data_IF_242007128794
#
_entry.id   IF_242007128794
#
_cell.length_a   1.000
_cell.length_b   1.000
_cell.length_c   1.000
_cell.angle_alpha   90.00
_cell.angle_beta   90.00
_cell.angle_gamma   90.00
#
_symmetry.space_group_name_H-M   'P 1'
#
loop_
_entity.id
_entity.type
_entity.pdbx_description
1 polymer ?
#
# COMPACT_ATOMS: atom_id res chain seq x y z
N UNK A 1 6.37 14.21 -12.31
CA UNK A 1 6.74 14.39 -12.46
C UNK A 1 7.06 13.94 -12.22
N UNK A 2 7.24 14.13 -12.21
CA UNK A 2 7.59 13.35 -12.72
C UNK A 2 7.27 12.77 -12.49
N UNK A 3 7.90 12.26 -12.53
CA UNK A 3 8.09 11.81 -12.00
C UNK A 3 8.55 12.38 -12.17
N UNK A 4 8.22 12.37 -11.67
CA UNK A 4 9.00 12.61 -11.31
C UNK A 4 9.22 13.15 -11.44
N UNK A 5 9.34 12.98 -12.08
CA UNK A 5 9.86 13.61 -11.84
C UNK A 5 10.80 13.46 -10.97
N UNK A 6 11.51 13.57 -10.31
CA UNK A 6 12.36 12.98 -9.17
C UNK A 6 12.04 12.44 -8.18
N UNK A 7 10.75 11.94 -8.08
CA UNK A 7 10.05 11.05 -7.14
C UNK A 7 10.82 9.67 -7.49
N UNK A 8 11.09 9.13 -7.21
CA UNK A 8 11.65 7.44 -6.69
C UNK A 8 10.33 6.47 -5.87
N UNK A 9 9.47 5.68 -7.04
CA UNK A 9 8.84 5.34 -6.22
C UNK A 9 9.17 3.91 -5.63
N UNK A 10 10.32 3.46 -6.26
CA UNK A 10 10.98 2.29 -5.79
C UNK A 10 11.74 2.97 -4.71
N UNK A 11 12.63 3.77 -4.55
CA UNK A 11 13.39 4.14 -2.71
C UNK A 11 11.95 4.66 -1.99
N UNK A 12 10.94 4.73 -2.44
CA UNK A 12 10.02 5.00 -1.32
C UNK A 12 8.80 3.72 -0.67
N UNK A 13 8.88 2.95 -1.60
CA UNK A 13 8.68 1.33 -1.40
C UNK A 13 9.66 0.89 -0.14
N UNK A 14 10.90 1.13 -0.82
CA UNK A 14 12.20 0.52 0.37
C UNK A 14 12.06 0.87 1.71
N UNK A 15 11.47 2.29 1.61
CA UNK A 15 11.47 2.77 2.84
C UNK A 15 9.99 2.36 3.99
N UNK A 16 8.87 1.91 2.79
CA UNK A 16 7.64 2.08 3.80
C UNK A 16 7.81 0.05 4.02
N UNK A 17 8.68 -0.79 2.92
CA UNK A 17 9.11 -1.60 3.47
C UNK A 17 9.98 -2.09 4.62
N UNK A 18 11.26 -1.33 5.25
CA UNK A 18 11.77 -1.27 6.24
C UNK A 18 11.04 0.11 7.53
N UNK A 19 9.80 0.44 7.15
CA UNK A 19 9.66 1.32 8.32
C UNK A 19 8.23 1.31 9.14
N UNK A 20 7.31 0.70 7.74
CA UNK A 20 6.00 0.81 8.56
C UNK A 20 5.73 -0.03 9.48
N UNK A 21 6.07 -0.80 9.63
CA UNK A 21 5.84 -2.09 10.38
C UNK A 21 6.24 -1.62 12.33
N UNK A 22 6.94 -0.41 12.21
CA UNK A 22 7.49 0.05 13.62
C UNK A 22 6.97 1.31 13.62
N UNK A 23 6.78 1.95 12.63
CA UNK A 23 5.69 3.68 12.89
C UNK A 23 5.18 3.86 13.70
N UNK A 24 4.57 4.62 14.10
CA UNK A 24 3.39 4.97 14.95
C UNK A 24 1.99 5.13 14.35
N UNK A 25 1.09 5.31 14.95
CA UNK A 25 -0.52 4.73 14.35
C UNK A 25 -0.37 5.56 12.89
N UNK A 26 0.05 7.50 13.32
CA UNK A 26 -0.53 7.65 12.18
C UNK A 26 0.30 7.74 11.10
N UNK A 27 1.76 7.68 11.41
CA UNK A 27 2.79 7.35 10.44
C UNK A 27 2.30 5.92 9.55
N UNK A 28 1.72 5.08 10.33
CA UNK A 28 1.91 3.86 9.81
C UNK A 28 0.57 3.65 8.62
N UNK A 29 -0.33 4.24 9.67
CA UNK A 29 -1.57 4.66 8.26
C UNK A 29 -1.31 5.49 7.13
N UNK A 30 -0.42 6.14 7.32
CA UNK A 30 0.02 7.07 6.09
C UNK A 30 1.06 6.38 5.08
N UNK A 31 1.73 5.73 5.57
CA UNK A 31 2.73 4.84 4.36
C UNK A 31 1.91 3.61 4.09
N UNK A 32 0.58 3.02 4.43
CA UNK A 32 0.06 1.92 3.92
C UNK A 32 -0.79 2.34 2.86
N UNK A 33 -1.38 4.18 3.04
CA UNK A 33 -2.29 4.46 1.88
C UNK A 33 -1.28 4.86 0.96
N UNK A 34 0.29 5.56 0.96
CA UNK A 34 0.68 5.33 0.19
C UNK A 34 0.83 3.85 -0.70
N UNK A 35 1.42 3.13 0.06
CA UNK A 35 1.42 1.67 -0.63
C UNK A 35 0.64 1.07 -1.36
N UNK A 36 -1.02 1.32 -0.64
CA UNK A 36 -1.58 1.13 -1.34
C UNK A 36 -2.09 1.78 -2.89
N UNK A 37 -1.89 2.78 -2.36
CA UNK A 37 -2.00 4.06 -4.00
C UNK A 37 -0.72 3.80 -5.18
N UNK A 38 0.30 3.01 -4.45
CA UNK A 38 1.08 2.88 -5.34
C UNK A 38 1.21 1.49 -6.68
N UNK A 39 0.70 0.71 -5.53
CA UNK A 39 -0.31 -0.76 -6.22
C UNK A 39 -1.22 -0.65 -7.06
N UNK A 40 -1.86 0.43 -6.73
CA UNK A 40 -3.41 0.79 -7.68
C UNK A 40 -2.90 1.14 -9.06
N UNK A 41 -1.86 2.37 -8.97
CA UNK A 41 -1.90 2.95 -9.98
C UNK A 41 -0.56 3.56 -10.46
N UNK A 42 0.34 2.08 -10.19
CA UNK A 42 0.96 1.92 -11.02
C UNK A 42 1.41 0.34 -11.08
N UNK A 43 1.16 -0.25 -12.10
CA UNK A 43 1.11 -1.63 -12.61
C UNK A 43 2.39 -2.02 -12.83
N UNK A 44 3.61 -1.51 -13.30
CA UNK A 44 4.76 -2.22 -12.51
C UNK A 44 5.93 -2.54 -11.27
N UNK A 45 5.18 -1.89 -10.25
CA UNK A 45 5.00 -1.59 -8.58
C UNK A 45 4.25 -2.76 -8.28
N UNK A 46 3.10 -2.72 -8.67
CA UNK A 46 1.79 -3.45 -7.94
C UNK A 46 2.11 -4.82 -7.32
N UNK A 47 3.35 -5.78 -7.94
CA UNK A 47 3.36 -6.83 -6.90
C UNK A 47 4.22 -6.75 -6.37
N UNK A 48 5.14 -6.27 -6.05
CA UNK A 48 6.11 -5.49 -5.26
C UNK A 48 5.46 -4.95 -4.05
N UNK A 49 4.09 -3.88 -4.02
CA UNK A 49 3.39 -3.14 -3.51
C UNK A 49 2.25 -4.51 -2.56
N UNK A 50 1.92 -5.35 -3.09
CA UNK A 50 1.36 -6.84 -2.86
C UNK A 50 1.91 -7.37 -1.52
N UNK A 51 3.44 -7.80 -2.08
CA UNK A 51 4.26 -8.56 -1.40
C UNK A 51 4.62 -7.75 -0.13
N UNK A 52 5.05 -6.87 0.00
CA UNK A 52 5.38 -5.61 1.10
C UNK A 52 4.24 -5.87 2.22
N UNK A 53 2.67 -5.41 1.50
CA UNK A 53 1.71 -5.58 1.95
C UNK A 53 1.39 -7.04 2.90
N UNK A 54 1.85 -8.43 2.35
CA UNK A 54 1.79 -9.54 2.82
C UNK A 54 2.91 -9.67 3.75
N UNK A 55 4.27 -9.82 3.39
CA UNK A 55 5.01 -9.31 4.47
C UNK A 55 4.81 -8.77 5.94
N UNK A 56 4.46 -7.42 6.08
CA UNK A 56 4.61 -6.55 7.16
C UNK A 56 2.99 -7.12 7.88
N UNK A 57 1.74 -7.54 7.37
CA UNK A 57 0.86 -7.69 7.62
C UNK A 57 -0.03 -6.51 8.36
N UNK A 58 0.28 -5.27 8.51
CA UNK A 58 -0.31 -4.05 8.97
C UNK A 58 -1.57 -3.73 8.37
N UNK A 59 -2.73 -3.59 9.48
CA UNK A 59 -4.11 -3.57 9.43
C UNK A 59 -4.61 -5.09 9.13
N UNK A 60 -4.20 -5.96 8.62
CA UNK A 60 -4.06 -7.27 8.38
C UNK A 60 -5.65 -7.65 8.97
N UNK A 61 -5.73 -7.77 10.17
CA UNK A 61 -6.79 -8.15 10.79
C UNK A 61 -7.88 -6.70 11.41
N UNK A 62 -7.56 -5.55 11.06
CA UNK A 62 -8.21 -4.23 11.02
C UNK A 62 -10.03 -5.01 10.83
N UNK A 63 -10.55 -4.35 11.92
CA UNK A 63 -12.36 -4.50 11.82
C UNK A 63 -12.66 -3.79 10.67
N UNK A 64 -13.98 -3.89 10.04
CA UNK A 64 -14.29 -3.00 9.05
C UNK A 64 -15.74 -3.45 8.96
N UNK A 65 -16.49 -2.21 8.89
CA UNK A 65 -17.91 -2.32 8.42
C UNK A 65 -18.62 -3.32 7.37
N UNK A 66 -19.72 -3.68 7.17
CA UNK A 66 -20.18 -4.59 6.39
C UNK A 66 -19.85 -3.61 5.14
N UNK A 67 -19.89 -3.99 3.79
CA UNK A 67 -19.68 -3.35 2.52
C UNK A 67 -18.08 -2.22 2.78
N UNK A 68 -17.37 -2.16 3.31
CA UNK A 68 -16.40 -1.65 3.34
C UNK A 68 -15.50 -2.64 2.88
N UNK A 69 -14.23 -1.72 2.40
CA UNK A 69 -12.94 -2.33 1.95
C UNK A 69 -11.94 -1.92 3.45
N UNK A 70 -11.09 -3.94 3.61
CA UNK A 70 -10.04 -3.91 4.39
C UNK A 70 -8.87 -2.52 4.29
N UNK A 71 -8.36 -1.69 4.64
CA UNK A 71 -7.21 -0.75 4.43
C UNK A 71 -6.11 -2.01 4.61
N UNK A 72 -5.86 -3.53 4.67
CA UNK A 72 -5.03 -4.50 4.42
C UNK A 72 -4.64 -3.92 2.93
N UNK A 73 -3.58 -3.91 2.69
CA UNK A 73 -2.94 -2.98 1.46
C UNK A 73 -3.11 -4.19 0.25
N UNK A 74 -2.98 -5.45 0.43
CA UNK A 74 -3.20 -6.11 -0.57
C UNK A 74 -4.59 -6.66 -0.83
N UNK A 75 -5.43 -6.88 0.36
CA UNK A 75 -6.94 -6.54 -0.02
C UNK A 75 -7.31 -5.28 -0.65
N UNK A 76 -6.44 -4.40 -0.42
CA UNK A 76 -7.70 -3.06 -0.87
C UNK A 76 -6.66 -2.83 -2.19
N UNK A 77 -5.93 -3.28 -2.65
CA UNK A 77 -5.06 -3.04 -4.23
C UNK A 77 -5.87 -4.22 -4.98
N UNK A 78 -6.18 -5.07 -4.50
CA UNK A 78 -6.96 -6.07 -5.49
C UNK A 78 -8.58 -5.84 -5.72
N UNK A 79 -9.09 -4.90 -4.69
CA UNK A 79 -9.78 -4.89 -4.50
C UNK A 79 -10.62 -3.32 -5.77
N UNK A 80 -9.62 -2.75 -5.61
CA UNK A 80 -9.82 -1.85 -6.63
C UNK A 80 -8.98 -2.16 -7.51
N UNK A 81 -8.32 -2.61 -7.84
CA UNK A 81 -7.54 -2.89 -9.53
C UNK A 81 -8.79 -3.53 -10.19
N UNK A 82 -9.71 -4.75 -9.21
CA UNK A 82 -10.45 -5.45 -10.13
C UNK A 82 -11.86 -4.64 -10.23
N UNK A 83 -11.93 -3.13 -9.68
CA UNK A 83 -13.10 -2.41 -10.16
C UNK A 83 -12.27 -1.25 -11.54
N UNK A 84 -11.66 -1.58 -11.43
CA UNK A 84 -10.85 -0.62 -12.97
C UNK A 84 -11.00 -1.43 -13.92
N UNK A 85 -10.68 -2.88 -13.93
CA UNK A 85 -10.51 -3.48 -15.17
C UNK A 85 -12.05 -4.45 -15.73
#
# INVERSE_FOLDING_TARGET
MRSPEGLDLTALLDRIESEMGSADSVVQWTMNSTLAEIGIHVPKLRKRALAIGEKLGVFRDYPVSKGCTSPFAPIWINFMVSRQG
#
